data_IF_674103613602
#
_entry.id   IF_674103613602
#
_cell.length_a   1.000
_cell.length_b   1.000
_cell.length_c   1.000
_cell.angle_alpha   90.00
_cell.angle_beta   90.00
_cell.angle_gamma   90.00
#
_symmetry.space_group_name_H-M   'P 1'
#
loop_
_entity.id
_entity.type
_entity.pdbx_description
1 polymer ?
#
# COMPACT_ATOMS: atom_id res chain seq x y z
N UNK A 1 7.91 -16.65 23.76
CA UNK A 1 8.04 -15.75 22.49
C UNK A 1 7.34 -16.70 21.11
N UNK A 2 6.43 -16.21 20.53
CA UNK A 2 5.85 -16.87 19.37
C UNK A 2 6.86 -16.70 18.08
N UNK A 3 7.55 -17.82 17.90
CA UNK A 3 8.35 -17.57 16.53
C UNK A 3 7.69 -17.63 15.49
N UNK A 4 7.78 -16.88 14.67
CA UNK A 4 7.14 -16.65 13.15
C UNK A 4 7.80 -18.21 12.34
N UNK A 5 6.77 -18.76 11.76
CA UNK A 5 7.52 -19.69 11.04
C UNK A 5 8.06 -19.72 9.95
N UNK A 6 9.10 -20.26 9.26
CA UNK A 6 9.85 -20.03 8.38
C UNK A 6 9.07 -19.57 6.92
N UNK A 7 9.59 -18.94 5.95
CA UNK A 7 8.77 -18.64 4.63
C UNK A 7 8.99 -19.78 3.59
N UNK A 8 7.62 -19.67 3.19
CA UNK A 8 7.62 -20.73 1.96
C UNK A 8 8.38 -20.24 0.95
N UNK A 9 8.43 -21.04 -0.45
CA UNK A 9 9.36 -20.38 -1.54
C UNK A 9 8.70 -19.29 -1.85
N UNK A 10 7.25 -19.56 -2.04
CA UNK A 10 6.86 -18.60 -2.06
C UNK A 10 6.32 -16.62 -1.81
N UNK A 11 6.87 -17.01 -0.49
CA UNK A 11 6.90 -16.34 0.40
C UNK A 11 8.07 -15.28 0.46
N UNK A 12 9.42 -16.26 0.03
CA UNK A 12 10.41 -15.74 0.16
C UNK A 12 10.75 -15.12 -1.43
N UNK A 13 9.86 -15.47 -2.49
CA UNK A 13 9.74 -14.98 -3.58
C UNK A 13 9.56 -13.49 -3.47
N UNK A 14 8.16 -12.67 -2.52
CA UNK A 14 8.31 -12.08 -2.71
C UNK A 14 8.82 -11.12 -1.65
N UNK A 15 9.41 -11.94 -0.28
CA UNK A 15 9.98 -11.10 0.39
C UNK A 15 11.48 -10.64 -0.25
N UNK A 16 12.06 -11.31 -1.37
CA UNK A 16 12.90 -11.22 -1.95
C UNK A 16 12.71 -9.98 -3.10
N UNK A 17 11.98 -9.91 -3.50
CA UNK A 17 11.36 -8.70 -4.48
C UNK A 17 11.04 -7.77 -3.97
N UNK A 18 10.59 -7.66 -2.51
CA UNK A 18 10.55 -6.39 -1.68
C UNK A 18 11.99 -5.65 -1.12
N UNK A 19 12.68 -6.57 -0.76
CA UNK A 19 13.94 -6.19 -0.83
C UNK A 19 14.99 -5.40 -2.04
N UNK A 20 14.71 -6.74 -2.94
CA UNK A 20 15.39 -6.21 -4.18
C UNK A 20 14.96 -4.64 -4.80
N UNK A 21 13.62 -4.10 -4.79
CA UNK A 21 13.03 -3.07 -4.57
C UNK A 21 13.42 -1.84 -3.57
N UNK A 22 14.29 -2.38 -2.57
CA UNK A 22 14.53 -1.43 -1.47
C UNK A 22 13.43 -0.94 -0.78
N UNK A 23 12.18 -1.48 -0.58
CA UNK A 23 11.16 -1.55 0.21
C UNK A 23 11.42 -1.80 1.70
N UNK A 24 11.26 -0.95 2.44
CA UNK A 24 11.13 -1.42 3.85
C UNK A 24 9.63 -1.86 4.28
N UNK A 25 9.93 -2.86 5.45
CA UNK A 25 8.63 -3.50 5.72
C UNK A 25 9.07 -4.09 6.59
N UNK A 26 8.03 -4.64 7.72
CA UNK A 26 7.67 -5.98 8.31
C UNK A 26 6.93 -6.77 8.43
N UNK A 27 7.15 -8.15 9.15
CA UNK A 27 6.25 -9.07 8.91
C UNK A 27 5.54 -9.46 9.99
N UNK A 28 4.14 -9.98 9.62
CA UNK A 28 3.11 -10.68 10.76
C UNK A 28 2.61 -11.72 10.47
N UNK A 29 2.82 -12.76 10.99
CA UNK A 29 1.82 -13.75 10.55
C UNK A 29 0.62 -14.12 11.77
N UNK A 30 -0.09 -14.02 10.95
CA UNK A 30 -1.22 -14.86 11.13
C UNK A 30 -1.53 -16.28 12.34
N UNK A 31 -1.90 -16.33 12.86
CA UNK A 31 -2.14 -17.11 13.95
C UNK A 31 -3.51 -17.50 14.04
N UNK A 32 -4.26 -18.55 14.14
CA UNK A 32 -6.07 -18.93 14.55
C UNK A 32 -6.23 -18.18 15.35
N UNK A 33 -5.95 -17.94 16.89
CA UNK A 33 -5.94 -17.38 18.07
C UNK A 33 -6.35 -16.00 17.73
N UNK A 34 -5.15 -15.40 16.84
CA UNK A 34 -5.44 -14.07 16.83
C UNK A 34 -6.49 -13.63 15.66
N UNK A 35 -6.59 -14.80 14.53
CA UNK A 35 -7.67 -14.31 13.73
C UNK A 35 -9.07 -14.15 14.47
N UNK A 36 -9.47 -15.33 15.70
CA UNK A 36 -10.46 -15.11 16.41
C UNK A 36 -10.68 -14.14 16.92
N UNK A 37 -9.76 -13.31 17.38
CA UNK A 37 -9.73 -12.96 18.71
C UNK A 37 -9.60 -11.67 18.37
N UNK A 38 -9.15 -11.21 16.73
CA UNK A 38 -9.13 -9.72 16.44
C UNK A 38 -7.73 -9.17 16.81
N UNK A 39 -6.66 -10.25 17.16
CA UNK A 39 -5.49 -9.44 18.58
C UNK A 39 -4.10 -9.65 17.49
N UNK A 40 -3.51 -9.49 17.49
CA UNK A 40 -2.22 -9.86 16.74
C UNK A 40 -0.86 -9.02 17.88
N UNK A 41 0.32 -10.23 18.06
CA UNK A 41 1.33 -9.19 18.63
C UNK A 41 2.19 -9.03 17.93
N UNK A 42 2.11 -6.77 18.45
CA UNK A 42 2.89 -6.40 17.63
C UNK A 42 4.56 -7.05 18.58
N UNK A 43 5.10 -7.77 18.12
CA UNK A 43 6.81 -8.09 17.71
C UNK A 43 7.69 -7.28 18.06
N UNK A 44 8.84 -8.06 18.42
CA UNK A 44 9.86 -7.11 18.51
C UNK A 44 10.33 -6.04 17.13
N UNK A 45 10.48 -6.75 16.14
CA UNK A 45 10.54 -6.56 14.92
C UNK A 45 9.69 -5.37 14.61
N UNK A 46 8.64 -5.50 14.51
CA UNK A 46 7.15 -4.78 14.30
C UNK A 46 6.87 -3.74 14.86
N UNK A 47 7.54 -3.65 16.47
CA UNK A 47 7.66 -2.27 17.35
C UNK A 47 9.02 -1.63 16.64
N UNK A 48 9.61 -2.07 16.50
CA UNK A 48 11.13 -1.40 15.51
C UNK A 48 10.47 -1.09 14.62
N UNK A 49 10.14 -1.38 13.60
CA UNK A 49 9.90 -1.16 12.11
C UNK A 49 8.51 0.25 12.16
N UNK A 50 7.69 0.56 13.41
CA UNK A 50 6.44 1.33 13.26
C UNK A 50 7.64 2.69 14.20
N UNK A 51 8.59 2.46 15.09
CA UNK A 51 9.14 3.37 15.54
C UNK A 51 10.06 4.23 14.43
N UNK A 52 10.78 3.76 13.63
CA UNK A 52 11.63 3.94 12.60
C UNK A 52 10.93 4.96 11.83
N UNK A 53 9.35 4.05 11.64
CA UNK A 53 8.52 5.15 10.22
C UNK A 53 7.41 5.91 10.65
N UNK A 54 7.43 6.90 11.70
CA UNK A 54 6.76 7.16 12.91
C UNK A 54 5.28 6.70 12.45
N UNK A 55 5.55 5.23 12.67
CA UNK A 55 3.87 5.08 12.68
C UNK A 55 3.23 4.97 14.05
N UNK A 56 3.95 4.38 15.02
CA UNK A 56 4.07 4.10 16.61
C UNK A 56 4.71 4.11 17.23
N UNK A 57 4.84 4.46 18.63
CA UNK A 57 5.73 4.20 19.47
C UNK A 57 5.34 3.46 20.90
N UNK A 58 4.95 2.39 21.24
CA UNK A 58 4.72 1.47 21.88
C UNK A 58 5.19 1.46 23.40
N UNK A 59 6.48 2.42 23.65
CA UNK A 59 7.47 2.01 24.53
C UNK A 59 7.03 3.49 25.65
N UNK A 60 6.72 4.35 24.81
CA UNK A 60 5.68 5.27 25.31
C UNK A 60 3.90 5.64 25.60
N UNK A 61 3.52 4.65 25.05
CA UNK A 61 2.13 4.53 25.00
C UNK A 61 1.77 3.87 26.58
N UNK A 62 0.55 4.78 26.94
CA UNK A 62 0.14 3.86 28.03
C UNK A 62 -1.16 2.97 27.67
N UNK A 63 -1.11 1.91 29.00
CA UNK A 63 -1.94 0.46 28.79
C UNK A 63 -3.15 1.11 28.91
N UNK A 64 -4.53 0.73 27.96
CA UNK A 64 -5.55 0.56 28.30
C UNK A 64 -6.44 0.93 27.06
N UNK A 65 -7.88 0.79 27.00
CA UNK A 65 -8.21 1.06 25.72
C UNK A 65 -8.66 2.35 25.03
N UNK A 66 -8.62 3.32 26.45
CA UNK A 66 -8.62 5.04 26.39
C UNK A 66 -7.36 5.11 25.31
N UNK A 67 -6.19 4.78 25.44
CA UNK A 67 -5.14 4.52 25.03
C UNK A 67 -4.28 4.31 23.52
N UNK A 68 -5.43 3.63 23.00
CA UNK A 68 -5.47 2.90 21.33
C UNK A 68 -4.75 4.33 20.40
N UNK A 69 -3.73 3.85 19.75
CA UNK A 69 -3.71 4.59 18.08
C UNK A 69 -4.27 3.89 17.55
N UNK A 70 -5.04 4.87 16.92
CA UNK A 70 -5.50 4.67 15.23
C UNK A 70 -4.77 4.95 14.12
N UNK A 71 -4.66 4.02 13.00
CA UNK A 71 -3.61 4.45 12.36
C UNK A 71 -4.59 4.18 11.03
N UNK A 72 -4.74 4.94 9.78
CA UNK A 72 -4.99 4.88 8.57
C UNK A 72 -4.88 3.63 7.96
N UNK A 73 -5.12 2.99 7.41
CA UNK A 73 -4.87 1.52 7.14
C UNK A 73 -5.19 0.95 5.79
N UNK A 74 -4.74 0.34 4.34
CA UNK A 74 -5.25 0.03 3.22
C UNK A 74 -4.63 -1.30 3.46
N UNK A 75 -5.81 -2.38 3.02
CA UNK A 75 -5.65 -3.98 2.80
C UNK A 75 -5.66 -4.00 1.53
N UNK A 76 -4.33 -4.24 0.26
CA UNK A 76 -3.65 -4.37 -0.80
C UNK A 76 -4.19 -5.92 -1.54
N UNK A 77 -5.30 -5.80 -2.18
CA UNK A 77 -5.34 -6.99 -3.12
C UNK A 77 -4.42 -7.20 -4.46
N UNK A 78 -4.67 -7.51 -5.14
CA UNK A 78 -4.15 -7.80 -6.75
C UNK A 78 -4.81 -6.86 -7.81
N UNK A 79 -6.07 -7.03 -6.68
CA UNK A 79 -7.10 -5.77 -7.92
C UNK A 79 -7.42 -4.91 -7.16
N UNK A 80 -7.48 -4.41 -5.94
CA UNK A 80 -8.27 -3.63 -5.11
C UNK A 80 -7.55 -2.80 -4.13
N UNK A 81 -7.95 -1.91 -3.65
CA UNK A 81 -7.76 -1.05 -2.30
C UNK A 81 -8.23 -1.36 -1.29
N UNK A 82 -8.58 -1.33 -0.04
CA UNK A 82 -9.43 -1.74 0.76
C UNK A 82 -9.31 -0.59 1.82
N UNK A 83 -9.60 0.45 1.95
CA UNK A 83 -9.49 1.23 3.25
C UNK A 83 -10.10 0.61 4.74
N UNK A 84 -9.24 0.88 5.60
CA UNK A 84 -9.65 0.74 6.66
C UNK A 84 -8.95 1.38 7.99
N UNK A 85 -8.51 0.60 9.27
CA UNK A 85 -7.73 1.10 10.16
C UNK A 85 -7.21 0.41 10.86
N UNK A 86 -5.95 0.56 11.38
CA UNK A 86 -5.38 -0.54 12.52
C UNK A 86 -5.79 -0.06 13.67
N UNK A 87 -5.46 -0.32 14.94
CA UNK A 87 -5.56 -0.24 16.04
C UNK A 87 -4.51 -0.83 16.50
N UNK A 88 -3.98 0.00 17.33
CA UNK A 88 -2.03 -0.20 18.69
C UNK A 88 -2.16 0.17 19.49
N UNK A 89 -2.48 -0.78 20.91
CA UNK A 89 -2.48 -0.55 21.90
C UNK A 89 -1.76 -1.44 22.77
N UNK A 90 -1.49 -1.13 24.07
CA UNK A 90 -1.10 -1.90 25.49
C UNK A 90 -2.40 -2.19 26.47
N UNK A 91 -2.54 -3.79 26.25
CA UNK A 91 -3.49 -4.10 27.45
C UNK A 91 -3.14 -3.41 28.60
N UNK A 92 -4.20 -3.37 29.67
CA UNK A 92 -3.76 -3.59 30.72
C UNK A 92 -3.39 -4.79 32.01
N UNK A 93 -4.43 -6.03 30.57
CA UNK A 93 -4.13 -7.19 31.19
C UNK A 93 -2.55 -7.63 30.70
N UNK A 94 -1.92 -8.53 30.98
CA UNK A 94 -0.66 -8.96 30.85
C UNK A 94 0.48 -8.46 29.99
N UNK A 95 0.89 -7.71 31.17
CA UNK A 95 1.85 -6.70 31.98
C UNK A 95 1.64 -5.68 30.31
N UNK A 96 1.08 -5.47 29.91
CA UNK A 96 0.56 -4.14 28.20
C UNK A 96 1.65 -4.59 27.20
N UNK A 97 1.35 -6.17 27.55
CA UNK A 97 2.09 -6.24 25.93
C UNK A 97 1.81 -5.88 24.52
N UNK A 98 2.35 -5.45 23.79
CA UNK A 98 1.87 -4.70 22.27
C UNK A 98 0.99 -5.21 21.15
N UNK A 99 0.26 -4.90 20.94
CA UNK A 99 -0.46 -5.75 20.26
C UNK A 99 -1.27 -4.79 19.32
N UNK A 100 -1.45 -5.32 18.33
CA UNK A 100 -2.38 -4.59 17.13
C UNK A 100 -3.61 -4.94 16.50
N UNK A 101 -4.27 -4.90 15.46
CA UNK A 101 -5.27 -5.54 14.74
C UNK A 101 -5.62 -4.22 13.71
N UNK A 102 -5.65 -4.79 12.54
CA UNK A 102 -6.41 -4.24 11.30
C UNK A 102 -7.16 -4.75 10.99
N UNK A 103 -8.38 -3.92 11.08
CA UNK A 103 -9.77 -3.79 10.61
C UNK A 103 -9.89 -4.42 9.19
N UNK A 104 -11.30 -5.24 9.31
CA UNK A 104 -11.80 -6.15 8.32
C UNK A 104 -10.74 -7.27 7.82
N UNK A 105 -9.62 -7.48 8.36
CA UNK A 105 -8.23 -8.04 7.88
C UNK A 105 -8.70 -9.76 7.61
N UNK A 106 -9.54 -9.90 8.42
CA UNK A 106 -10.37 -11.59 8.82
C UNK A 106 -10.98 -12.05 7.14
N UNK A 107 -10.98 -10.85 6.74
CA UNK A 107 -11.85 -11.23 5.06
C UNK A 107 -10.84 -11.52 4.01
N UNK A 108 -9.76 -11.31 4.51
CA UNK A 108 -8.75 -11.74 3.13
C UNK A 108 -7.42 -12.01 3.94
N UNK A 109 -7.66 -13.31 4.82
CA UNK A 109 -6.63 -14.12 5.62
C UNK A 109 -6.92 -15.49 6.04
N UNK A 110 -6.80 -16.15 6.03
CA UNK A 110 -6.11 -17.38 6.36
C UNK A 110 -5.09 -17.50 7.70
N UNK A 111 -5.67 -18.84 8.64
CA UNK A 111 -4.98 -19.03 9.01
C UNK A 111 -3.66 -19.36 9.13
N UNK A 112 -2.50 -18.66 9.53
CA UNK A 112 -0.98 -19.21 8.93
C UNK A 112 -0.46 -18.27 7.74
N UNK A 113 -0.92 -17.31 7.42
CA UNK A 113 -0.97 -16.31 6.24
C UNK A 113 -0.02 -15.50 7.07
N UNK A 114 0.95 -15.15 6.14
CA UNK A 114 1.86 -13.69 6.70
C UNK A 114 2.15 -12.50 5.60
N UNK A 115 1.81 -11.24 6.16
CA UNK A 115 1.57 -10.22 5.79
C UNK A 115 3.01 -9.15 5.61
N UNK A 116 3.48 -8.44 4.73
CA UNK A 116 3.97 -7.49 4.70
C UNK A 116 3.55 -6.47 5.50
N UNK A 117 3.62 -5.27 5.96
CA UNK A 117 3.40 -4.53 6.49
C UNK A 117 4.47 -3.23 6.00
N UNK A 118 3.50 -2.56 5.47
CA UNK A 118 4.41 -0.91 4.71
C UNK A 118 3.95 0.26 5.23
N UNK A 119 4.60 0.92 5.98
CA UNK A 119 4.54 2.10 5.97
C UNK A 119 4.94 3.43 4.87
N UNK A 120 3.64 4.23 4.79
CA UNK A 120 3.84 5.36 4.05
C UNK A 120 2.98 6.06 4.05
N UNK A 121 3.54 7.55 4.50
CA UNK A 121 2.74 8.39 4.31
C UNK A 121 1.77 8.95 5.73
N UNK A 122 2.68 8.04 6.92
CA UNK A 122 2.24 8.35 8.04
C UNK A 122 0.57 7.22 8.31
N UNK A 123 0.55 6.17 7.13
CA UNK A 123 -0.82 5.35 6.81
C UNK A 123 0.12 4.09 6.71
N UNK A 124 -0.47 2.91 7.04
CA UNK A 124 0.05 1.57 7.43
C UNK A 124 -0.47 0.56 5.96
N UNK A 125 0.18 0.17 4.90
CA UNK A 125 -0.58 -0.54 3.91
C UNK A 125 -0.10 -2.35 4.19
N UNK A 126 -0.93 -3.38 4.24
CA UNK A 126 -1.15 -4.24 4.40
C UNK A 126 -1.68 -5.62 3.24
N UNK A 127 0.01 -6.27 3.07
CA UNK A 127 0.12 -7.34 1.55
C UNK A 127 0.15 -8.20 2.00
N UNK A 128 -0.65 -9.71 1.53
CA UNK A 128 -0.74 -10.89 1.99
C UNK A 128 0.34 -11.74 0.98
N UNK A 129 1.34 -12.22 2.10
CA UNK A 129 2.51 -12.37 1.10
C UNK A 129 2.30 -14.18 0.71
N UNK A 130 1.32 -14.77 1.43
CA UNK A 130 1.14 -16.30 1.35
C UNK A 130 0.45 -16.37 0.13
N UNK A 131 -0.54 -15.46 -0.33
CA UNK A 131 -1.89 -15.68 -0.97
C UNK A 131 -1.39 -14.63 -2.96
N UNK A 132 -0.75 -13.06 -2.27
CA UNK A 132 -0.77 -12.45 -3.91
C UNK A 132 1.01 -12.32 -4.15
N UNK A 133 1.19 -12.77 -5.79
CA UNK A 133 2.25 -12.60 -6.17
C UNK A 133 2.85 -11.31 -6.44
N UNK A 134 3.27 -10.42 -5.55
CA UNK A 134 3.82 -8.86 -5.78
C UNK A 134 4.87 -8.66 -7.20
N UNK A 135 5.49 -9.59 -7.16
CA UNK A 135 6.11 -9.19 -8.30
C UNK A 135 5.46 -9.34 -9.79
N UNK A 136 4.70 -10.22 -9.70
CA UNK A 136 3.48 -10.53 -11.01
C UNK A 136 2.77 -9.27 -10.99
N UNK A 137 1.91 -8.83 -9.39
CA UNK A 137 1.54 -7.28 -9.37
C UNK A 137 1.82 -6.31 -10.35
N UNK A 138 3.34 -6.17 -9.66
CA UNK A 138 4.27 -5.09 -10.30
C UNK A 138 4.46 -4.89 -11.62
N UNK A 139 4.71 -6.10 -12.14
CA UNK A 139 4.71 -6.64 -13.43
C UNK A 139 4.10 -6.16 -14.16
N UNK A 140 2.71 -6.44 -13.99
CA UNK A 140 1.23 -6.50 -14.58
C UNK A 140 1.07 -5.25 -15.70
N UNK A 141 0.95 -4.88 -16.49
CA UNK A 141 0.36 -3.61 -17.86
C UNK A 141 -1.02 -3.19 -16.98
N UNK A 142 -1.66 -4.33 -16.16
CA UNK A 142 -2.65 -3.17 -15.59
C UNK A 142 -2.37 -2.33 -14.34
N UNK A 143 -3.04 -1.47 -13.98
CA UNK A 143 -2.34 -0.52 -13.03
C UNK A 143 -3.11 -1.53 -12.43
N UNK A 144 -2.62 -1.89 -11.10
CA UNK A 144 -2.84 -2.02 -9.45
C UNK A 144 -2.65 -1.82 -8.44
N UNK A 145 -3.20 -2.00 -7.20
CA UNK A 145 -2.33 -0.91 -6.00
C UNK A 145 -0.98 -1.24 -6.11
N UNK A 146 -1.08 -2.58 -5.87
CA UNK A 146 0.70 -3.32 -5.17
C UNK A 146 1.28 -2.02 -6.40
N UNK A 147 1.54 -1.87 -7.45
CA UNK A 147 2.28 -1.17 -8.51
C UNK A 147 2.01 0.16 -8.10
N UNK A 148 1.44 0.66 -7.65
CA UNK A 148 0.61 2.17 -7.23
C UNK A 148 1.74 2.42 -6.01
N UNK A 149 1.68 1.54 -5.50
CA UNK A 149 1.87 1.89 -4.29
C UNK A 149 3.79 1.63 -4.53
N UNK A 150 4.60 0.99 -4.75
CA UNK A 150 5.38 0.56 -5.26
C UNK A 150 6.09 1.70 -5.71
N UNK A 151 5.69 2.06 -6.64
CA UNK A 151 5.78 3.15 -7.52
C UNK A 151 5.86 4.54 -6.53
N UNK A 152 4.72 4.71 -5.83
CA UNK A 152 4.90 6.01 -4.54
C UNK A 152 5.99 6.20 -3.75
N UNK A 153 6.59 4.60 -3.36
CA UNK A 153 7.62 4.57 -2.54
C UNK A 153 8.90 5.11 -2.79
N UNK A 154 9.08 4.70 -4.04
CA UNK A 154 10.17 4.88 -5.24
C UNK A 154 10.44 6.92 -5.09
N UNK A 155 9.63 7.40 -4.97
CA UNK A 155 9.58 8.76 -4.82
C UNK A 155 9.00 9.32 -6.43
N UNK A 156 8.56 8.05 -7.14
CA UNK A 156 8.42 7.97 -8.93
C UNK A 156 6.62 9.27 -8.61
N UNK A 157 7.08 9.64 -8.38
CA UNK A 157 5.72 10.74 -8.51
C UNK A 157 4.75 10.88 -9.88
N UNK A 158 3.98 10.51 -9.83
CA UNK A 158 2.75 10.04 -10.59
C UNK A 158 2.59 11.82 -11.55
N UNK A 159 4.24 12.74 -11.45
CA UNK A 159 4.13 14.19 -12.00
C UNK A 159 4.72 13.53 -13.83
N UNK A 160 3.59 13.22 -14.63
CA UNK A 160 4.16 13.17 -15.44
C UNK A 160 4.36 14.07 -16.07
N UNK A 161 6.12 14.31 -16.52
CA UNK A 161 7.07 15.70 -17.34
C UNK A 161 5.75 16.18 -18.16
N UNK A 162 5.80 17.57 -18.16
CA UNK A 162 5.17 18.07 -19.30
C UNK A 162 5.23 17.77 -20.97
N UNK A 163 6.42 17.38 -20.84
CA UNK A 163 7.20 16.23 -21.93
C UNK A 163 7.02 15.06 -22.56
N UNK A 164 6.30 14.25 -21.28
CA UNK A 164 5.54 12.87 -21.39
C UNK A 164 4.49 13.04 -21.66
N UNK A 165 3.68 14.40 -21.24
CA UNK A 165 2.10 14.75 -21.40
C UNK A 165 2.14 15.10 -23.17
N UNK A 166 3.00 16.04 -23.26
CA UNK A 166 3.55 16.63 -24.67
C UNK A 166 3.20 15.20 -25.54
N UNK A 167 3.64 14.08 -25.45
CA UNK A 167 4.08 13.12 -25.91
C UNK A 167 2.91 12.43 -26.30
N UNK A 168 2.58 11.85 -25.22
CA UNK A 168 0.97 11.31 -24.95
C UNK A 168 -0.25 12.30 -25.73
N UNK A 169 -0.25 13.19 -25.55
CA UNK A 169 -0.97 14.15 -26.56
C UNK A 169 -0.92 13.68 -28.07
N UNK A 170 -0.12 14.11 -28.41
CA UNK A 170 0.39 14.02 -29.79
C UNK A 170 0.23 13.19 -30.29
N UNK A 171 0.20 12.01 -29.59
CA UNK A 171 0.12 10.52 -30.16
C UNK A 171 -1.22 10.24 -30.05
N UNK A 172 -2.08 10.55 -29.08
CA UNK A 172 -3.55 10.71 -28.93
C UNK A 172 -4.62 11.38 -29.93
N UNK A 173 -3.78 12.29 -30.20
CA UNK A 173 -4.32 13.18 -31.01
C UNK A 173 -4.68 12.81 -32.94
N UNK A 174 -3.96 11.27 -32.79
CA UNK A 174 -3.81 11.00 -34.27
C UNK A 174 -4.83 9.54 -34.22
N UNK A 175 -5.62 9.48 -33.07
CA UNK A 175 -6.42 8.54 -32.41
C UNK A 175 -8.02 8.76 -32.16
N UNK A 176 -7.74 10.33 -31.85
CA UNK A 176 -8.92 10.65 -31.22
C UNK A 176 -9.30 11.76 -31.18
N UNK A 177 -10.91 11.65 -31.82
CA UNK A 177 -11.23 12.99 -31.84
C UNK A 177 -10.99 14.49 -31.02
N UNK A 178 -10.53 15.53 -30.95
CA UNK A 178 -10.64 16.77 -29.97
C UNK A 178 -11.28 16.44 -29.10
N UNK A 179 -12.92 16.92 -29.31
CA UNK A 179 -13.92 16.33 -28.30
C UNK A 179 -13.53 15.61 -27.25
N UNK A 180 -13.21 14.58 -28.11
CA UNK A 180 -13.15 12.76 -26.59
C UNK A 180 -11.96 13.55 -25.84
N UNK A 181 -10.67 14.14 -26.53
CA UNK A 181 -9.73 14.05 -25.57
C UNK A 181 -10.08 15.68 -24.52
N UNK A 182 -10.42 16.40 -25.13
CA UNK A 182 -11.01 17.61 -24.06
C UNK A 182 -11.63 17.14 -23.14
N UNK A 183 -13.31 16.10 -22.83
CA UNK A 183 -13.83 15.24 -22.25
C UNK A 183 -13.08 14.70 -21.33
N UNK A 184 -12.57 13.64 -21.72
CA UNK A 184 -11.73 12.72 -21.16
C UNK A 184 -10.45 13.39 -20.13
N UNK A 185 -9.79 14.31 -20.33
CA UNK A 185 -9.00 14.86 -19.40
C UNK A 185 -9.35 16.11 -19.01
N UNK A 186 -8.84 16.61 -18.00
CA UNK A 186 -8.69 17.29 -17.09
C UNK A 186 -7.74 18.23 -16.99
N UNK A 187 -7.32 19.73 -16.31
CA UNK A 187 -5.84 19.98 -15.90
C UNK A 187 -6.20 20.81 -14.65
N UNK A 188 -5.49 20.41 -13.50
CA UNK A 188 -5.30 21.38 -12.47
C UNK A 188 -4.24 22.25 -12.71
N UNK A 189 -4.11 23.16 -13.06
CA UNK A 189 -3.44 24.04 -12.27
C UNK A 189 -3.34 24.65 -10.84
N UNK A 190 -2.43 24.49 -10.17
CA UNK A 190 -1.92 24.91 -8.89
C UNK A 190 -0.78 25.54 -8.92
N UNK A 191 -0.94 26.87 -8.55
CA UNK A 191 0.22 27.96 -8.44
C UNK A 191 0.69 27.74 -7.00
N UNK A 192 1.92 27.21 -7.24
CA UNK A 192 3.02 27.44 -5.80
C UNK A 192 3.86 28.50 -5.90
N UNK A 193 4.33 28.58 -5.11
CA UNK A 193 5.54 29.55 -4.37
C UNK A 193 6.63 29.66 -5.37
N UNK A 194 6.75 28.37 -5.80
CA UNK A 194 7.67 27.71 -6.64
C UNK A 194 7.48 28.05 -8.56
N UNK A 195 6.27 27.92 -8.47
CA UNK A 195 5.69 27.81 -10.11
C UNK A 195 4.30 27.49 -10.36
N UNK A 196 3.83 27.38 -11.85
CA UNK A 196 2.56 26.67 -11.95
C UNK A 196 2.99 25.24 -11.91
N UNK A 197 2.22 24.56 -11.16
CA UNK A 197 2.34 22.83 -11.52
C UNK A 197 1.35 22.58 -11.92
N UNK A 198 1.84 21.93 -13.09
CA UNK A 198 0.33 21.19 -13.75
C UNK A 198 0.70 19.49 -13.55
N UNK A 199 -1.36 19.08 -13.14
CA UNK A 199 -1.48 17.78 -12.77
C UNK A 199 -2.42 17.15 -13.69
N UNK A 200 -1.99 16.35 -14.04
CA UNK A 200 -2.88 15.47 -14.97
C UNK A 200 -3.51 14.60 -14.46
N UNK A 201 -5.04 14.69 -14.75
CA UNK A 201 -6.15 13.64 -13.79
C UNK A 201 -6.89 13.28 -14.97
N UNK A 202 -7.42 11.39 -15.11
CA UNK A 202 -8.69 11.59 -15.92
C UNK A 202 -9.52 11.87 -15.48
N UNK A 203 -11.18 12.12 -16.48
CA UNK A 203 -11.84 12.52 -16.12
C UNK A 203 -12.77 11.69 -15.43
N UNK A 204 -12.64 10.18 -15.25
CA UNK A 204 -12.89 9.04 -14.33
C UNK A 204 -11.75 7.83 -13.88
N UNK A 205 -12.16 7.46 -13.37
CA UNK A 205 -10.96 6.22 -12.53
C UNK A 205 -11.25 5.18 -14.18
N UNK A 206 -12.23 4.57 -14.59
CA UNK A 206 -12.23 3.93 -15.92
C UNK A 206 -12.33 3.78 -16.66
N UNK A 207 -11.77 5.30 -17.32
CA UNK A 207 -11.11 5.75 -18.82
C UNK A 207 -9.85 5.70 -18.15
N UNK A 208 -8.95 6.55 -17.40
CA UNK A 208 -7.84 5.91 -17.07
C UNK A 208 -7.08 4.66 -17.15
N UNK A 209 -7.84 3.68 -16.60
CA UNK A 209 -7.37 2.30 -16.61
C UNK A 209 -7.45 1.98 -18.70
N UNK A 210 -8.49 2.44 -19.27
CA UNK A 210 -8.97 1.84 -20.47
C UNK A 210 -7.53 2.25 -21.55
N UNK A 211 -7.30 3.83 -21.29
CA UNK A 211 -6.38 4.31 -22.12
C UNK A 211 -5.07 3.76 -22.05
N UNK A 212 -4.22 3.45 -21.42
CA UNK A 212 -3.00 2.44 -20.76
C UNK A 212 -3.32 1.43 -21.54
N UNK A 213 -4.53 0.84 -21.36
CA UNK A 213 -4.94 -0.89 -22.33
C UNK A 213 -4.27 -0.74 -23.71
N UNK A 214 -5.23 0.23 -24.37
CA UNK A 214 -4.70 0.49 -25.69
C UNK A 214 -3.79 1.28 -26.57
N UNK A 215 -2.63 1.71 -25.36
CA UNK A 215 -1.59 2.06 -26.25
C UNK A 215 -0.31 0.57 -26.74
N UNK A 216 -0.22 0.41 -28.10
CA UNK A 216 0.39 -0.30 -28.70
C UNK A 216 1.57 -0.66 -28.40
N UNK A 217 2.25 -1.14 -27.66
CA UNK A 217 3.96 -0.80 -27.69
C UNK A 217 4.35 -1.67 -29.08
N UNK A 218 4.73 -0.67 -29.62
CA UNK A 218 5.77 -1.21 -30.75
C UNK A 218 6.79 -1.25 -30.40
#
# INVERSE_FOLDING_TARGET
>A
MIHMRQFNRFEEKNVRFLVNQQISYATIQITETGLKKGILDATAPVRAYFLENDIHNYDVQLQGEGHKRMVRSYILTDMEIHETQSSLYRPVTKKGDPRMWVYKLGKFVNPDDIFALIAHNGSLYVINLTQIDIEKAYQSVLVNPIKDLIISLHGMATSVSDELLGLIRDRMSDWLPSEVMDSTYWYSEQQTASGTQREYRPANKFMAANMFTFMPIK
#
